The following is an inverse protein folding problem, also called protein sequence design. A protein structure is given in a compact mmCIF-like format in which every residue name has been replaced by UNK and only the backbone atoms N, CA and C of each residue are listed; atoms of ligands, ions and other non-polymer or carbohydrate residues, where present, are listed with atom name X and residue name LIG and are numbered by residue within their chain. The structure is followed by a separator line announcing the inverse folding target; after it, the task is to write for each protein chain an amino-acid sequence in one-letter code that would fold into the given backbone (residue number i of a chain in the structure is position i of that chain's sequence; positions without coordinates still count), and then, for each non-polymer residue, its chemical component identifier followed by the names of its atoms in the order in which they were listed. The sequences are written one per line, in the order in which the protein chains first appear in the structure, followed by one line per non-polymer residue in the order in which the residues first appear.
data_IF_072659397242
#
_entry.id   IF_072659397242
#
_cell.length_a   1.000
_cell.length_b   1.000
_cell.length_c   1.000
_cell.angle_alpha   90.00
_cell.angle_beta   90.00
_cell.angle_gamma   90.00
#
_symmetry.space_group_name_H-M   'P 1'
#
loop_
_entity.id
_entity.type
_entity.pdbx_description
1 polymer ?
#
# COMPACT_ATOMS: atom_id res chain seq x y z
N UNK A 1 10.39 -18.40 -12.64
CA UNK A 1 8.64 -18.72 -12.19
C UNK A 1 8.30 -19.47 -11.35
N UNK A 2 7.11 -18.96 -10.86
CA UNK A 2 6.21 -19.75 -9.80
C UNK A 2 6.79 -19.68 -8.35
N UNK A 3 7.74 -18.72 -8.30
CA UNK A 3 8.50 -18.28 -7.27
C UNK A 3 7.74 -18.58 -5.56
N UNK A 4 6.91 -18.10 -5.38
CA UNK A 4 5.64 -18.13 -4.52
C UNK A 4 5.32 -19.05 -3.82
N UNK A 5 5.12 -20.15 -4.72
CA UNK A 5 4.91 -21.42 -4.39
C UNK A 5 6.10 -22.43 -4.61
N UNK A 6 7.33 -22.21 -4.26
CA UNK A 6 8.25 -22.96 -4.13
C UNK A 6 8.64 -22.12 -2.84
N UNK A 7 8.26 -21.32 -2.48
CA UNK A 7 8.77 -20.66 -1.22
C UNK A 7 9.65 -21.35 -0.25
N UNK A 8 8.18 -22.33 0.62
CA UNK A 8 8.04 -23.24 1.42
C UNK A 8 9.25 -23.90 1.00
N UNK A 9 9.67 -24.61 0.70
CA UNK A 9 10.84 -25.50 -0.06
C UNK A 9 12.16 -24.64 0.48
N UNK A 10 12.08 -23.69 -0.55
CA UNK A 10 13.21 -23.22 -0.36
C UNK A 10 13.69 -22.25 0.59
N UNK A 11 12.83 -21.24 1.26
CA UNK A 11 12.83 -20.59 2.01
C UNK A 11 13.31 -18.99 1.40
N UNK A 12 13.50 -18.99 -0.01
CA UNK A 12 14.39 -17.98 -0.69
C UNK A 12 13.96 -17.70 -2.21
N UNK A 13 13.85 -16.40 -2.09
CA UNK A 13 13.21 -15.67 -3.23
C UNK A 13 14.91 -15.70 -4.18
N UNK A 14 14.98 -16.17 -5.65
CA UNK A 14 16.21 -15.42 -5.97
C UNK A 14 15.73 -14.35 -7.33
N UNK A 15 16.66 -13.38 -6.40
CA UNK A 15 16.61 -11.75 -7.45
C UNK A 15 17.08 -12.18 -9.01
N UNK A 16 16.54 -11.45 -9.95
CA UNK A 16 16.65 -11.36 -11.41
C UNK A 16 17.63 -10.85 -11.67
N UNK A 17 17.40 -9.38 -10.80
CA UNK A 17 18.61 -8.35 -10.56
C UNK A 17 19.09 -8.15 -9.46
N UNK A 18 20.69 -8.32 -9.08
CA UNK A 18 21.42 -7.17 -8.05
C UNK A 18 21.33 -5.65 -8.13
N UNK A 19 20.90 -5.04 -9.69
CA UNK A 19 21.21 -3.54 -8.93
C UNK A 19 20.05 -3.09 -8.17
N UNK A 20 20.48 -1.73 -7.88
CA UNK A 20 19.37 -0.85 -6.97
C UNK A 20 18.99 0.61 -7.88
N UNK A 21 18.44 1.38 -7.13
CA UNK A 21 17.47 2.38 -7.12
C UNK A 21 18.25 3.21 -8.37
N UNK A 22 17.33 3.13 -9.47
CA UNK A 22 17.88 3.81 -11.16
C UNK A 22 18.97 2.78 -11.83
N UNK A 23 19.30 1.51 -11.26
CA UNK A 23 20.32 0.84 -11.74
C UNK A 23 19.38 -0.19 -13.20
N UNK A 24 20.11 0.24 -13.95
CA UNK A 24 19.67 -0.19 -15.79
C UNK A 24 20.72 -0.02 -16.35
N UNK A 25 21.39 -1.46 -16.55
CA UNK A 25 22.29 -2.00 -17.30
C UNK A 25 21.55 -2.23 -19.49
N UNK A 26 21.68 -2.08 -20.03
CA UNK A 26 21.35 -2.61 -21.30
C UNK A 26 21.42 -4.13 -21.14
N UNK A 27 20.14 -4.38 -21.80
CA UNK A 27 20.08 -6.18 -21.52
C UNK A 27 19.58 -6.63 -20.43
N UNK A 28 19.49 -6.17 -18.97
CA UNK A 28 19.22 -6.14 -17.72
C UNK A 28 17.75 -6.78 -17.85
N UNK A 29 17.43 -8.24 -17.16
CA UNK A 29 15.83 -8.82 -17.32
C UNK A 29 15.05 -8.26 -16.62
N UNK A 30 14.92 -7.03 -15.64
CA UNK A 30 14.49 -6.17 -14.65
C UNK A 30 13.67 -5.43 -15.69
N UNK A 31 14.92 -4.49 -16.11
CA UNK A 31 14.43 -3.29 -17.36
C UNK A 31 13.66 -3.96 -18.63
N UNK A 32 14.03 -5.49 -19.14
CA UNK A 32 13.52 -5.47 -20.13
C UNK A 32 11.57 -6.20 -19.16
N UNK A 33 11.41 -6.49 -18.07
CA UNK A 33 10.18 -6.80 -17.53
C UNK A 33 9.48 -5.19 -17.64
N UNK A 34 10.46 -4.43 -17.25
CA UNK A 34 9.80 -3.09 -16.69
C UNK A 34 9.28 -2.34 -18.26
N UNK A 35 10.05 -2.50 -18.96
CA UNK A 35 9.83 -1.70 -21.12
C UNK A 35 8.63 -2.57 -20.78
N UNK A 36 8.26 -3.56 -21.18
CA UNK A 36 7.46 -4.84 -21.58
C UNK A 36 6.15 -4.54 -21.07
N UNK A 37 5.59 -4.31 -19.39
CA UNK A 37 4.89 -4.24 -18.86
C UNK A 37 4.07 -2.72 -18.72
N UNK A 38 4.98 -1.58 -19.16
CA UNK A 38 4.59 -0.16 -19.55
C UNK A 38 3.88 -0.10 -20.90
N UNK A 39 4.68 -0.99 -21.83
CA UNK A 39 3.98 -0.99 -23.22
C UNK A 39 2.29 -1.77 -22.83
N UNK A 40 2.42 -2.71 -22.57
CA UNK A 40 1.35 -3.53 -22.43
C UNK A 40 0.39 -2.48 -21.28
N UNK A 41 1.07 -1.60 -20.44
CA UNK A 41 0.10 -0.42 -19.65
C UNK A 41 -0.62 0.54 -20.61
N UNK A 42 0.17 1.23 -21.39
CA UNK A 42 0.03 2.38 -22.53
C UNK A 42 -1.07 2.00 -23.24
N UNK A 43 -0.63 0.59 -23.91
CA UNK A 43 -1.69 -0.49 -24.96
C UNK A 43 -3.38 -0.50 -24.47
N UNK A 44 -3.17 -0.71 -23.03
CA UNK A 44 -4.81 -0.35 -21.89
C UNK A 44 -4.93 0.96 -21.60
N UNK A 45 -4.50 2.26 -22.39
CA UNK A 45 -4.67 3.41 -22.00
C UNK A 45 -4.24 3.77 -20.62
N UNK A 46 -3.45 3.24 -19.88
CA UNK A 46 -2.35 3.96 -18.79
C UNK A 46 -1.76 5.57 -18.94
N UNK A 47 -1.88 6.11 -18.41
CA UNK A 47 -1.25 7.27 -18.49
C UNK A 47 0.14 7.40 -17.83
N UNK A 48 0.99 6.85 -18.34
CA UNK A 48 2.20 6.36 -17.58
C UNK A 48 3.40 7.85 -17.48
N UNK A 49 3.66 7.79 -16.25
CA UNK A 49 4.70 9.14 -15.94
C UNK A 49 5.72 8.68 -15.98
N UNK A 50 6.52 7.47 -15.31
CA UNK A 50 7.93 7.27 -14.78
C UNK A 50 7.76 6.07 -14.16
N UNK A 51 8.81 4.90 -14.75
CA UNK A 51 8.92 4.05 -14.22
C UNK A 51 10.92 3.86 -14.06
N UNK A 52 11.46 2.82 -13.18
CA UNK A 52 12.55 2.84 -12.66
C UNK A 52 12.52 1.24 -11.56
N UNK A 53 13.72 0.59 -11.78
CA UNK A 53 14.07 0.28 -10.82
C UNK A 53 14.23 0.83 -9.14
N UNK A 54 14.00 0.13 -8.51
CA UNK A 54 13.76 0.94 -6.81
C UNK A 54 14.76 0.51 -5.65
N UNK A 55 14.85 0.64 -4.70
CA UNK A 55 16.21 0.62 -3.81
C UNK A 55 16.48 -0.79 -4.02
N UNK A 56 15.54 -2.06 -3.53
CA UNK A 56 16.03 -3.32 -3.16
C UNK A 56 16.08 -3.96 -4.77
N UNK A 57 16.83 -4.99 -4.16
CA UNK A 57 17.56 -5.96 -5.70
C UNK A 57 16.11 -6.53 -6.40
N UNK A 58 16.03 -6.12 -7.71
CA UNK A 58 14.79 -7.10 -8.50
C UNK A 58 13.33 -5.67 -7.98
N UNK A 59 13.70 -4.83 -7.40
CA UNK A 59 12.02 -3.88 -7.26
C UNK A 59 11.98 -2.85 -7.62
N UNK A 60 10.93 -2.68 -8.35
CA UNK A 60 10.14 -2.06 -9.52
C UNK A 60 9.28 -0.91 -9.11
N UNK A 61 9.33 0.40 -9.68
CA UNK A 61 8.16 1.37 -9.64
C UNK A 61 7.43 1.80 -10.85
N UNK A 62 6.36 1.36 -11.00
CA UNK A 62 6.04 2.08 -12.54
C UNK A 62 4.43 3.11 -12.20
N UNK A 63 4.82 4.34 -12.42
CA UNK A 63 3.88 5.54 -11.87
C UNK A 63 3.15 5.65 -13.49
N UNK A 64 1.61 5.93 -12.86
CA UNK A 64 1.14 6.42 -14.46
C UNK A 64 -0.28 7.45 -13.21
N UNK A 65 -0.95 8.52 -13.86
CA UNK A 65 -1.40 9.58 -13.82
C UNK A 65 -2.68 9.09 -12.72
N UNK A 66 -2.78 10.06 -11.75
CA UNK A 66 -3.90 9.95 -11.18
C UNK A 66 -5.31 10.05 -12.01
N UNK A 67 -6.41 9.60 -11.27
CA UNK A 67 -8.08 9.28 -12.03
C UNK A 67 -8.66 9.41 -11.09
N UNK A 68 -10.38 9.38 -11.33
CA UNK A 68 -11.28 9.30 -10.81
C UNK A 68 -11.46 7.62 -9.58
N UNK A 69 -11.43 7.56 -8.59
CA UNK A 69 -11.25 6.97 -7.17
C UNK A 69 -11.33 5.44 -7.97
N UNK A 70 -12.57 4.80 -8.54
CA UNK A 70 -12.75 3.68 -8.59
C UNK A 70 -11.85 3.40 -10.13
N UNK A 71 -12.29 3.83 -10.85
CA UNK A 71 -11.20 4.13 -12.07
C UNK A 71 -9.26 3.53 -11.45
N UNK A 72 -9.05 4.49 -10.74
CA UNK A 72 -8.16 4.20 -10.00
C UNK A 72 -7.73 3.00 -9.40
N UNK A 73 -8.87 2.58 -8.48
CA UNK A 73 -8.71 1.04 -8.18
C UNK A 73 -8.83 -0.09 -9.43
N UNK A 74 -9.58 -0.23 -9.96
CA UNK A 74 -9.71 -0.70 -11.42
C UNK A 74 -8.29 -1.03 -12.10
N UNK A 75 -7.13 0.34 -12.21
CA UNK A 75 -5.86 0.58 -12.68
C UNK A 75 -5.12 -0.24 -12.08
N UNK A 76 -5.17 -0.14 -10.29
CA UNK A 76 -4.20 -0.84 -9.95
C UNK A 76 -4.34 -2.20 -10.07
N UNK A 77 -5.81 -3.00 -9.59
CA UNK A 77 -5.93 -4.64 -10.07
C UNK A 77 -5.42 -4.91 -11.36
N UNK A 78 -5.73 -3.87 -12.47
CA UNK A 78 -5.15 -4.22 -14.23
C UNK A 78 -3.63 -4.03 -13.79
N UNK A 79 -3.28 -3.09 -13.24
CA UNK A 79 -1.97 -3.17 -12.96
C UNK A 79 -0.89 -4.53 -12.16
N UNK A 80 -1.43 -5.07 -10.97
CA UNK A 80 -0.94 -6.23 -10.27
C UNK A 80 -1.37 -6.99 -11.39
N UNK A 81 -2.38 -7.03 -12.22
CA UNK A 81 -2.18 -8.79 -12.80
C UNK A 81 -1.33 -8.53 -14.35
N UNK A 82 -1.23 -6.92 -15.16
CA UNK A 82 -0.01 -7.32 -15.77
C UNK A 82 0.92 -7.69 -15.68
N UNK A 83 1.75 -6.71 -14.67
CA UNK A 83 2.86 -7.47 -13.94
C UNK A 83 2.83 -8.54 -13.84
N UNK A 84 2.19 -9.79 -13.25
CA UNK A 84 2.35 -11.04 -12.97
C UNK A 84 2.25 -11.52 -14.27
N UNK A 85 1.03 -11.28 -15.17
CA UNK A 85 1.26 -12.04 -16.38
C UNK A 85 2.33 -11.58 -17.57
N UNK A 86 2.71 -10.68 -17.52
CA UNK A 86 4.06 -10.21 -17.82
C UNK A 86 5.53 -10.69 -17.39
N UNK A 87 5.39 -10.82 -16.15
CA UNK A 87 6.57 -11.60 -15.37
C UNK A 87 6.36 -13.26 -15.89
N UNK A 88 5.39 -13.58 -15.66
CA UNK A 88 5.15 -14.89 -16.76
C UNK A 88 5.43 -15.29 -17.86
N UNK A 89 5.40 -14.78 -18.55
CA UNK A 89 5.96 -14.66 -20.19
C UNK A 89 7.26 -14.43 -20.25
N UNK A 90 7.92 -13.70 -19.37
CA UNK A 90 9.44 -13.40 -18.97
C UNK A 90 10.18 -14.79 -18.51
N UNK A 91 9.40 -15.97 -17.77
CA UNK A 91 9.95 -16.64 -16.83
C UNK A 91 10.10 -16.48 -15.23
N UNK A 92 9.42 -14.66 -15.16
CA UNK A 92 9.89 -14.84 -13.76
C UNK A 92 7.86 -14.47 -13.22
N UNK A 93 8.37 -13.99 -11.92
CA UNK A 93 7.17 -13.97 -10.89
C UNK A 93 6.95 -12.69 -10.34
N UNK A 94 6.47 -11.65 -10.07
CA UNK A 94 6.34 -10.35 -9.84
C UNK A 94 4.97 -11.01 -8.24
N UNK A 95 5.83 -10.38 -7.24
CA UNK A 95 4.93 -10.67 -6.48
C UNK A 95 4.47 -8.80 -5.66
N UNK A 96 3.57 -8.90 -4.96
CA UNK A 96 3.11 -7.61 -4.54
C UNK A 96 3.32 -8.16 -2.71
N UNK A 97 3.71 -9.34 -2.57
CA UNK A 97 4.20 -9.07 -1.57
C UNK A 97 4.84 -7.91 -0.55
N UNK A 98 4.31 -7.41 1.19
CA UNK A 98 4.64 -5.89 1.56
C UNK A 98 6.30 -6.14 1.59
N UNK A 99 6.95 -7.40 1.96
CA UNK A 99 8.28 -7.56 3.00
C UNK A 99 8.37 -8.64 2.34
N UNK A 100 8.99 -8.90 1.19
CA UNK A 100 9.20 -10.49 0.98
C UNK A 100 10.53 -11.45 1.14
N UNK A 101 11.27 -9.78 1.68
CA UNK A 101 12.37 -10.97 1.98
C UNK A 101 13.19 -9.87 3.11
N UNK A 102 13.80 -10.17 4.41
CA UNK A 102 14.09 -9.60 5.66
C UNK A 102 15.65 -8.65 5.55
N UNK A 103 16.01 -7.43 5.87
CA UNK A 103 16.93 -7.01 5.67
C UNK A 103 17.21 -5.72 4.67
N UNK A 104 16.04 -5.86 3.61
CA UNK A 104 16.27 -5.29 2.89
C UNK A 104 14.87 -3.74 2.27
N UNK A 105 14.74 -2.94 1.38
CA UNK A 105 13.63 -2.25 1.55
C UNK A 105 12.18 -3.16 1.31
N UNK A 106 11.17 -3.02 1.85
CA UNK A 106 9.86 -3.52 1.17
C UNK A 106 9.00 -2.87 0.25
N UNK A 107 8.23 -3.43 -0.26
CA UNK A 107 7.16 -2.53 -1.21
C UNK A 107 6.28 -1.85 -0.25
N UNK A 108 5.75 -0.57 -0.95
CA UNK A 108 4.32 0.41 -0.16
C UNK A 108 3.86 0.40 -1.74
N UNK A 109 2.37 1.02 -1.23
CA UNK A 109 1.89 1.37 -2.30
C UNK A 109 0.83 2.56 -1.93
N UNK A 110 1.84 3.88 -1.85
CA UNK A 110 1.74 4.78 -1.39
C UNK A 110 0.94 5.72 -2.30
N UNK A 111 -0.63 6.02 -1.30
CA UNK A 111 -1.92 6.32 -2.06
C UNK A 111 -1.96 8.03 -2.46
N UNK A 112 -2.14 8.94 -3.56
CA UNK A 112 -2.12 10.05 -3.76
C UNK A 112 -3.31 10.60 -3.46
N UNK A 113 -4.33 11.20 -2.94
CA UNK A 113 -5.58 11.65 -2.77
C UNK A 113 -5.61 13.33 -2.96
N UNK A 114 -6.49 13.59 -3.55
CA UNK A 114 -7.02 15.03 -3.59
C UNK A 114 -8.96 14.87 -3.77
N UNK A 115 -9.70 16.15 -3.23
CA UNK A 115 -11.09 16.27 -3.76
C UNK A 115 -10.75 17.42 -4.85
N UNK A 116 -11.72 17.09 -5.66
CA UNK A 116 -12.10 18.69 -6.64
C UNK A 116 -13.71 18.67 -6.63
N UNK A 117 -13.89 19.85 -6.42
CA UNK A 117 -15.47 20.71 -7.07
C UNK A 117 -15.38 21.22 -8.39
N UNK A 118 -15.91 20.58 -9.78
CA UNK A 118 -15.57 20.86 -10.83
C UNK A 118 -14.69 20.51 -11.33
N UNK A 119 -13.70 21.65 -11.38
CA UNK A 119 -12.00 21.52 -11.94
C UNK A 119 -11.51 22.38 -11.14
N UNK A 120 -12.10 22.70 -9.65
CA UNK A 120 -11.31 23.44 -8.56
C UNK A 120 -10.35 22.01 -7.24
N UNK A 121 -9.36 22.45 -7.59
CA UNK A 121 -8.43 21.66 -6.36
C UNK A 121 -8.97 22.03 -5.08
N UNK A 122 -10.07 21.38 -4.15
CA UNK A 122 -10.43 21.53 -2.68
C UNK A 122 -8.90 22.06 -1.93
N UNK A 123 -7.87 20.84 -2.43
CA UNK A 123 -6.41 20.98 -1.11
C UNK A 123 -5.46 21.85 -0.91
N UNK A 124 -6.00 22.81 -2.65
CA UNK A 124 -4.83 23.55 -2.37
C UNK A 124 -5.86 25.00 -1.88
N UNK A 125 -4.37 25.71 -1.37
CA UNK A 125 -4.51 26.66 -0.46
C UNK A 125 -2.85 27.82 -0.74
N UNK A 126 -2.53 29.19 -1.72
CA UNK A 126 -1.38 29.01 -1.57
C UNK A 126 -1.14 30.26 -0.46
N UNK A 127 -1.55 30.50 0.83
CA UNK A 127 -1.49 30.73 1.98
C UNK A 127 -1.99 29.93 2.81
N UNK A 128 -2.39 29.06 2.76
CA UNK A 128 -2.31 27.32 3.72
C UNK A 128 -1.14 27.00 4.22
N UNK A 129 -1.65 26.37 5.36
CA UNK A 129 -0.27 25.66 5.91
C UNK A 129 0.69 24.91 5.07
N UNK A 130 1.71 24.32 4.30
CA UNK A 130 2.45 23.45 3.30
C UNK A 130 1.77 23.68 2.33
N UNK A 131 1.20 24.69 2.14
CA UNK A 131 0.06 24.86 0.39
C UNK A 131 -1.30 24.46 0.65
N UNK A 132 -1.49 23.89 1.59
CA UNK A 132 -2.83 23.41 1.98
C UNK A 132 -3.97 24.27 2.24
N UNK A 133 -5.46 23.78 1.99
CA UNK A 133 -6.52 24.96 2.63
C UNK A 133 -6.80 24.00 3.74
N UNK A 134 -7.68 24.78 4.67
CA UNK A 134 -8.46 24.32 5.64
C UNK A 134 -9.29 22.68 5.48
N UNK A 135 -9.46 22.46 4.75
CA UNK A 135 -10.28 21.25 3.91
C UNK A 135 -9.03 20.13 3.55
N UNK A 136 -7.92 20.19 3.18
CA UNK A 136 -7.12 19.50 3.46
C UNK A 136 -6.27 19.22 4.49
N UNK A 137 -6.03 19.81 5.26
CA UNK A 137 -5.62 19.66 6.48
C UNK A 137 -6.73 19.25 7.41
N UNK A 138 -7.62 19.32 7.18
CA UNK A 138 -8.90 18.56 8.18
C UNK A 138 -9.05 17.01 7.64
N UNK A 139 -8.76 17.02 6.81
CA UNK A 139 -8.69 15.43 5.57
C UNK A 139 -7.59 14.98 6.60
N UNK A 140 -6.66 15.12 6.37
CA UNK A 140 -4.98 15.01 7.22
C UNK A 140 -5.49 13.98 8.20
N UNK A 141 -5.89 15.29 9.48
CA UNK A 141 -5.69 14.90 10.71
C UNK A 141 -7.11 14.14 11.07
N UNK A 142 -8.39 13.94 10.16
CA UNK A 142 -9.08 12.97 10.31
C UNK A 142 -7.92 11.45 10.17
N UNK A 143 -7.73 11.21 8.82
CA UNK A 143 -6.59 10.30 9.10
C UNK A 143 -6.12 9.51 9.72
N UNK A 144 -5.15 10.33 10.03
CA UNK A 144 -4.34 10.73 11.93
C UNK A 144 -4.66 10.58 13.06
N UNK A 145 -5.85 11.00 13.13
CA UNK A 145 -7.03 11.06 14.65
C UNK A 145 -7.47 9.39 14.57
N UNK A 146 -7.55 8.85 13.21
CA UNK A 146 -8.26 6.99 13.04
C UNK A 146 -6.93 6.17 12.72
N UNK A 147 -6.08 6.58 12.69
CA UNK A 147 -4.48 5.97 12.38
C UNK A 147 -4.65 4.63 12.20
N UNK A 148 -4.72 4.01 13.57
CA UNK A 148 -4.44 2.95 14.52
C UNK A 148 -6.43 1.97 14.53
N UNK A 149 -7.34 2.92 13.90
CA UNK A 149 -8.56 2.31 13.89
C UNK A 149 -8.93 1.39 12.33
N UNK A 150 -7.77 2.03 11.30
CA UNK A 150 -8.05 1.77 9.79
C UNK A 150 -6.87 0.86 9.52
N UNK A 151 -6.09 0.63 10.31
CA UNK A 151 -4.70 0.14 10.14
C UNK A 151 -4.74 -1.46 9.40
N UNK A 152 -5.41 -2.12 9.90
CA UNK A 152 -5.65 -3.25 9.57
C UNK A 152 -6.36 -3.36 8.16
N UNK A 153 -6.93 -2.21 7.65
CA UNK A 153 -7.80 -2.02 6.09
C UNK A 153 -6.54 -1.82 5.14
N UNK A 154 -5.76 -0.85 5.67
CA UNK A 154 -4.47 -0.72 4.79
C UNK A 154 -3.07 -1.43 4.79
N UNK A 155 -3.15 -2.42 6.11
CA UNK A 155 -2.15 -3.47 6.03
C UNK A 155 -2.99 -4.83 6.04
N UNK A 156 -3.03 -5.91 5.80
CA UNK A 156 -4.04 -6.48 5.36
C UNK A 156 -4.05 -7.97 5.53
N UNK A 157 -2.55 -8.02 5.98
CA UNK A 157 -1.45 -9.44 5.81
C UNK A 157 -0.71 -9.26 7.00
N UNK A 158 -0.27 -10.55 7.25
CA UNK A 158 0.53 -10.31 8.57
C UNK A 158 2.04 -10.04 7.90
N UNK A 159 2.36 -10.18 6.80
CA UNK A 159 3.55 -9.87 6.15
C UNK A 159 3.76 -8.18 6.00
N UNK A 160 2.41 -7.15 5.85
CA UNK A 160 2.34 -5.85 6.22
C UNK A 160 3.07 -5.88 6.59
N UNK A 161 3.14 -5.91 8.31
CA UNK A 161 3.21 -5.45 9.40
C UNK A 161 4.86 -5.92 9.47
N UNK A 162 5.59 -6.29 8.61
CA UNK A 162 7.34 -7.03 8.55
C UNK A 162 7.84 -5.43 7.80
N UNK A 163 6.87 -4.46 7.37
CA UNK A 163 6.75 -3.45 6.52
C UNK A 163 7.15 -2.18 7.73
N UNK A 164 6.21 -2.53 8.21
CA UNK A 164 5.73 -0.86 9.53
C UNK A 164 6.95 -1.58 10.23
N UNK A 165 8.11 -1.72 10.46
CA UNK A 165 9.22 -2.63 11.84
C UNK A 165 9.86 -0.49 11.59
N UNK A 166 9.50 -0.17 13.03
CA UNK A 166 10.27 1.21 12.77
C UNK A 166 12.26 0.88 12.93
N UNK A 167 12.58 -0.37 12.68
CA UNK A 167 13.93 -0.30 12.14
C UNK A 167 14.28 0.06 10.61
N UNK A 168 13.12 -0.21 9.43
CA UNK A 168 13.63 -0.42 8.00
C UNK A 168 12.15 1.13 7.36
N UNK A 169 12.31 0.99 6.71
CA UNK A 169 12.39 2.66 5.94
C UNK A 169 10.50 2.66 5.88
N UNK A 170 9.46 1.86 6.79
CA UNK A 170 8.40 2.06 6.43
C UNK A 170 7.79 3.09 7.22
N UNK A 171 6.69 3.74 6.67
CA UNK A 171 6.37 5.07 7.64
C UNK A 171 5.37 4.49 8.42
N UNK A 172 6.07 4.82 9.50
CA UNK A 172 4.92 3.90 10.29
C UNK A 172 3.63 4.88 11.85
N UNK A 173 4.92 6.95 11.98
CA UNK A 173 4.43 7.45 12.35
C UNK A 173 3.67 8.15 12.06
N UNK A 174 2.31 8.05 12.61
CA UNK A 174 1.52 8.37 13.27
C UNK A 174 1.01 10.43 12.99
N UNK A 175 1.67 10.78 11.98
CA UNK A 175 1.84 12.42 11.96
C UNK A 175 1.89 12.44 10.06
N UNK A 176 1.60 13.63 9.74
CA UNK A 176 2.11 14.45 8.47
C UNK A 176 3.08 14.54 8.58
N UNK A 177 3.82 15.01 7.41
CA UNK A 177 4.89 15.59 6.72
C UNK A 177 5.17 16.16 5.68
N UNK A 178 5.96 17.40 5.65
CA UNK A 178 5.81 17.95 3.77
C UNK A 178 7.30 16.91 3.27
N UNK A 179 8.51 16.57 4.62
CA UNK A 179 9.58 16.36 4.23
C UNK A 179 9.81 15.24 5.10
N UNK A 180 9.41 14.95 6.08
CA UNK A 180 9.81 13.58 7.55
C UNK A 180 9.71 12.30 6.06
N UNK A 181 10.32 11.43 5.79
CA UNK A 181 10.31 10.05 5.38
C UNK A 181 9.52 9.27 6.22
N UNK A 182 9.34 9.10 7.45
CA UNK A 182 8.56 8.20 8.79
C UNK A 182 7.32 8.97 8.67
N UNK A 183 6.71 9.65 7.82
CA UNK A 183 5.49 10.38 8.04
C UNK A 183 4.64 9.20 7.43
N UNK A 184 3.01 8.89 8.12
CA UNK A 184 2.31 8.19 7.69
C UNK A 184 1.58 8.96 6.60
N UNK A 185 1.92 10.30 6.28
CA UNK A 185 0.89 10.82 5.66
C UNK A 185 1.98 12.27 4.78
N UNK A 186 2.69 12.33 3.99
CA UNK A 186 3.10 13.45 3.13
C UNK A 186 2.56 14.32 2.56
N UNK A 187 2.91 15.31 2.65
CA UNK A 187 2.32 16.68 1.77
C UNK A 187 3.24 16.86 0.91
N UNK A 188 3.06 16.45 -0.29
CA UNK A 188 3.96 16.82 -1.78
C UNK A 188 3.99 18.53 -1.83
N UNK A 189 5.06 18.80 -2.36
CA UNK A 189 4.71 20.00 -2.81
C UNK A 189 4.05 20.09 -3.87
N UNK A 190 2.78 21.33 -3.58
CA UNK A 190 1.82 21.60 -4.89
C UNK A 190 1.39 22.85 -5.42
N UNK A 191 0.97 22.55 -6.71
CA UNK A 191 -0.02 23.95 -7.14
C UNK A 191 -1.83 23.63 -6.96
N UNK A 192 -2.42 24.50 -7.89
CA UNK A 192 -3.95 24.86 -8.23
C UNK A 192 -3.97 23.34 -8.87
N UNK A 193 -3.63 22.59 -9.45
CA UNK A 193 -3.81 21.23 -10.44
C UNK A 193 -3.50 20.06 -9.32
N UNK A 194 -2.01 20.11 -8.51
CA UNK A 194 -1.14 18.94 -7.95
C UNK A 194 -0.86 19.25 -6.30
N UNK A 195 -1.98 19.85 -5.72
CA UNK A 195 -2.12 20.07 -4.13
C UNK A 195 -2.41 18.58 -3.84
N UNK A 196 -2.07 17.64 -2.94
CA UNK A 196 -2.80 16.34 -2.67
C UNK A 196 -2.27 15.68 -1.73
N UNK A 197 -2.91 15.21 -0.69
CA UNK A 197 -2.25 14.11 0.60
C UNK A 197 -1.48 12.53 -0.23
N UNK A 198 -0.69 12.33 0.41
CA UNK A 198 -0.23 10.95 0.06
C UNK A 198 -0.45 9.93 1.74
N UNK A 199 -0.69 9.21 1.06
CA UNK A 199 -1.08 7.94 2.53
C UNK A 199 -0.20 7.05 2.30
N UNK A 200 1.13 7.02 2.87
CA UNK A 200 2.01 6.00 2.58
C UNK A 200 2.00 4.77 3.47
N UNK A 201 1.82 4.70 4.62
CA UNK A 201 1.28 3.13 5.16
C UNK A 201 0.93 2.30 4.33
N UNK A 202 0.28 2.04 3.07
CA UNK A 202 -0.84 1.54 2.66
C UNK A 202 -0.09 -0.09 2.25
N UNK A 203 0.10 -1.12 2.19
CA UNK A 203 0.27 -1.82 1.94
C UNK A 203 -0.02 -2.59 0.38
N UNK A 204 0.74 -2.75 -0.57
CA UNK A 204 0.33 -3.10 -1.86
C UNK A 204 -0.45 -4.54 -1.66
N UNK A 205 -0.66 -5.49 -0.81
CA UNK A 205 -1.74 -6.52 -0.64
C UNK A 205 -3.29 -6.07 -0.55
N UNK A 206 -3.29 -4.76 0.25
CA UNK A 206 -4.32 -4.77 0.36
C UNK A 206 -5.27 -4.40 -0.61
N UNK A 207 -6.89 -4.49 0.07
CA UNK A 207 -7.69 -4.03 -1.07
C UNK A 207 -7.72 -2.81 -1.51
N UNK A 208 -7.44 -2.18 -2.18
CA UNK A 208 -7.50 -1.31 -2.85
C UNK A 208 -9.28 0.12 -2.94
N UNK A 209 -10.06 -1.39 -3.42
CA UNK A 209 -11.41 -0.53 -3.12
C UNK A 209 -11.54 -0.19 -1.43
N UNK A 210 -11.36 -1.07 -0.89
CA UNK A 210 -11.45 -1.09 0.45
C UNK A 210 -10.93 0.47 1.15
N UNK A 211 -9.69 0.41 0.62
CA UNK A 211 -8.46 1.01 1.18
C UNK A 211 -8.71 2.76 0.52
N UNK A 212 -9.56 2.92 -0.56
CA UNK A 212 -9.71 3.88 -1.03
C UNK A 212 -11.14 4.69 -0.16
N UNK A 213 -12.10 3.48 -0.23
CA UNK A 213 -13.07 4.20 0.59
C UNK A 213 -13.04 4.43 1.91
N UNK A 214 -11.99 3.65 2.69
CA UNK A 214 -12.12 3.70 4.20
C UNK A 214 -10.92 5.14 4.07
N UNK A 215 -10.45 5.58 3.51
CA UNK A 215 -9.41 6.75 3.29
C UNK A 215 -10.53 7.98 3.05
N UNK A 216 -11.17 8.19 1.99
CA UNK A 216 -12.16 9.29 1.59
C UNK A 216 -13.04 9.03 2.46
N UNK A 217 -13.97 8.42 3.14
CA UNK A 217 -15.21 8.51 4.18
C UNK A 217 -13.95 8.77 5.56
N UNK A 218 -13.40 8.51 5.52
CA UNK A 218 -12.73 8.90 7.19
C UNK A 218 -11.94 10.59 6.77
N UNK A 219 -11.42 10.88 5.80
CA UNK A 219 -10.93 12.35 5.48
C UNK A 219 -12.15 13.28 5.75
N UNK A 220 -13.31 12.48 5.17
CA UNK A 220 -14.43 13.20 5.08
C UNK A 220 -15.47 13.69 5.64
N UNK A 221 -15.51 12.43 6.55
CA UNK A 221 -16.64 12.42 7.47
C UNK A 221 -16.51 12.14 8.96
N UNK A 222 -15.15 11.75 9.07
CA UNK A 222 -14.56 11.37 10.57
C UNK A 222 -14.93 12.66 11.26
N UNK A 223 -15.39 12.50 12.55
CA UNK A 223 -15.96 13.44 13.51
C UNK A 223 -14.27 13.86 14.56
N UNK A 224 -13.96 13.10 14.49
CA UNK A 224 -12.54 13.52 15.67
C UNK A 224 -11.85 13.62 14.28
N UNK A 225 -10.89 14.98 14.55
CA UNK A 225 -9.67 15.51 13.92
C UNK A 225 -8.66 15.80 14.47
N UNK A 226 -9.12 15.45 15.72
CA UNK A 226 -7.35 15.50 16.68
C UNK A 226 -6.44 14.51 16.08
N UNK A 227 -5.51 15.10 15.23
CA UNK A 227 -4.30 14.00 15.39
C UNK A 227 -3.71 13.60 16.65
N UNK A 228 -3.42 12.45 17.26
CA UNK A 228 -2.66 11.41 18.43
C UNK A 228 -1.24 12.53 18.75
N UNK A 229 -1.41 11.80 19.91
CA UNK A 229 -0.12 12.25 20.74
C UNK A 229 1.26 12.28 19.92
N UNK A 230 2.38 13.23 19.92
CA UNK A 230 3.59 13.22 19.50
C UNK A 230 4.15 11.50 20.04
N UNK A 231 4.37 10.73 19.03
CA UNK A 231 5.05 9.36 18.82
C UNK A 231 4.54 8.42 18.61
N UNK A 232 2.75 8.39 18.60
CA UNK A 232 2.02 7.57 18.75
C UNK A 232 2.21 6.90 17.10
N UNK A 233 2.37 5.32 16.78
CA UNK A 233 2.90 4.68 15.90
C UNK A 233 2.01 3.67 15.38
N UNK A 234 2.07 3.29 14.28
CA UNK A 234 0.77 1.74 13.71
C UNK A 234 1.26 0.61 14.42
N UNK A 235 0.23 -0.31 14.57
CA UNK A 235 0.68 -1.39 15.24
C UNK A 235 1.66 -2.44 14.60
N UNK A 236 2.53 -2.77 15.25
CA UNK A 236 3.68 -3.43 14.69
C UNK A 236 3.41 -4.88 14.49
N UNK A 237 2.24 -5.36 14.82
CA UNK A 237 1.88 -7.11 14.67
C UNK A 237 0.19 -7.10 13.89
N UNK A 238 -0.25 -7.78 12.76
CA UNK A 238 -1.63 -7.93 12.93
C UNK A 238 -2.52 -8.08 13.86
N UNK A 239 -2.50 -8.91 14.96
CA UNK A 239 -3.37 -9.29 15.92
C UNK A 239 -3.58 -7.80 17.05
N UNK A 240 -2.80 -6.93 16.84
CA UNK A 240 -2.88 -5.83 18.01
C UNK A 240 -3.99 -4.88 16.66
N UNK A 241 -3.61 -4.80 15.66
CA UNK A 241 -4.56 -4.21 14.67
C UNK A 241 -5.66 -5.06 14.72
N UNK A 242 -5.81 -6.13 14.28
CA UNK A 242 -7.40 -6.98 14.81
C UNK A 242 -8.02 -6.43 15.78
N UNK A 243 -7.32 -6.45 16.94
CA UNK A 243 -7.89 -6.22 18.31
C UNK A 243 -8.41 -4.61 18.24
N UNK A 244 -7.61 -3.84 17.88
CA UNK A 244 -7.97 -2.32 18.02
C UNK A 244 -9.19 -2.20 16.71
N UNK A 245 -9.28 -2.59 15.41
CA UNK A 245 -10.19 -2.63 15.03
C UNK A 245 -11.61 -3.10 15.36
N UNK A 246 -11.78 -4.43 16.09
CA UNK A 246 -12.60 -5.19 16.75
C UNK A 246 -13.37 -4.37 17.34
N UNK A 247 -12.57 -3.48 18.59
CA UNK A 247 -13.00 -2.46 19.20
C UNK A 247 -13.32 -1.13 18.93
N UNK A 248 -12.86 -0.57 18.11
CA UNK A 248 -13.23 0.47 17.37
C UNK A 248 -14.29 1.16 16.95
N UNK A 249 -14.81 1.78 17.81
CA UNK A 249 -16.46 2.15 17.26
C UNK A 249 -16.18 3.08 16.23
N UNK A 250 -15.18 3.66 15.68
CA UNK A 250 -15.33 4.79 14.47
C UNK A 250 -15.01 3.44 13.25
N UNK A 251 -14.45 2.73 13.50
CA UNK A 251 -14.37 1.06 12.52
C UNK A 251 -15.85 1.15 12.61
N UNK A 252 -16.63 0.40 13.39
CA UNK A 252 -18.28 0.32 13.27
C UNK A 252 -19.08 1.24 12.93
N UNK A 253 -18.69 2.47 13.28
CA UNK A 253 -19.41 3.44 12.54
C UNK A 253 -19.05 3.55 10.69
N UNK A 254 -17.79 3.31 10.55
CA UNK A 254 -17.38 2.93 9.11
C UNK A 254 -18.20 1.97 7.94
N UNK A 255 -18.34 1.00 8.96
CA UNK A 255 -18.70 0.39 7.60
C UNK A 255 -19.90 -0.54 8.27
N UNK A 256 -20.53 -0.22 9.19
CA UNK A 256 -21.32 -1.08 10.67
C UNK A 256 -20.56 -2.52 10.74
N UNK A 257 -21.05 -2.83 12.74
CA UNK A 257 -20.48 -3.37 12.89
C UNK A 257 -20.61 -4.98 12.46
N UNK A 258 -21.36 -5.70 11.88
CA UNK A 258 -21.84 -6.93 11.11
C UNK A 258 -20.34 -6.70 9.89
N UNK A 259 -20.43 -5.85 9.07
CA UNK A 259 -19.05 -5.75 8.13
C UNK A 259 -17.91 -5.75 9.18
N UNK A 260 -17.69 -4.80 10.19
CA UNK A 260 -16.40 -4.62 10.84
C UNK A 260 -15.74 -6.23 11.68
N UNK A 261 -17.38 -6.80 12.16
CA UNK A 261 -16.68 -7.79 12.68
C UNK A 261 -16.64 -9.12 11.72
N UNK A 262 -17.23 -9.24 10.57
CA UNK A 262 -17.01 -10.15 9.75
C UNK A 262 -15.53 -10.03 8.75
N UNK A 263 -15.29 -9.09 8.56
CA UNK A 263 -13.37 -8.30 8.09
C UNK A 263 -12.64 -8.82 8.59
N UNK A 264 -13.09 -8.73 10.37
CA UNK A 264 -11.81 -9.03 11.16
C UNK A 264 -11.79 -10.27 11.71
N UNK A 265 -13.01 -11.32 11.86
CA UNK A 265 -12.65 -12.30 11.72
C UNK A 265 -12.06 -13.29 10.86
N UNK A 266 -12.55 -12.88 9.13
CA UNK A 266 -11.68 -13.37 8.24
C UNK A 266 -10.21 -13.14 8.08
N UNK A 267 -9.98 -11.71 9.00
CA UNK A 267 -8.52 -12.19 8.99
C UNK A 267 -7.69 -11.87 9.99
N UNK A 268 -8.13 -12.18 11.11
CA UNK A 268 -7.80 -13.55 12.35
C UNK A 268 -7.77 -14.49 11.66
N UNK A 269 -8.61 -15.42 10.89
CA UNK A 269 -8.58 -16.38 10.12
C UNK A 269 -7.62 -16.99 9.73
N UNK A 270 -7.12 -15.99 8.71
CA UNK A 270 -6.05 -15.42 7.95
C UNK A 270 -4.12 -15.91 8.58
N UNK A 271 -4.58 -14.67 9.95
CA UNK A 271 -3.74 -14.37 10.42
C UNK A 271 -3.09 -15.55 11.69
N UNK A 272 -4.29 -16.90 11.66
CA UNK A 272 -3.80 -17.60 13.03
C UNK A 272 -3.06 -18.94 11.57
N UNK A 273 -3.03 -19.22 10.41
CA UNK A 273 -2.37 -19.35 9.72
C UNK A 273 -0.75 -18.80 9.24
N UNK A 274 -0.41 -17.85 9.76
CA UNK A 274 0.97 -17.31 9.64
C UNK A 274 1.18 -17.17 11.32
N UNK A 275 2.63 -17.42 11.58
CA UNK A 275 3.20 -17.13 12.96
C UNK A 275 2.87 -15.66 13.54
N UNK A 276 2.58 -15.86 14.94
CA UNK A 276 2.24 -14.31 15.73
C UNK A 276 3.58 -13.66 15.63
N UNK A 277 4.96 -14.47 16.02
CA UNK A 277 6.09 -13.48 16.16
C UNK A 277 6.75 -14.03 14.57
N UNK A 278 6.52 -12.71 13.98
CA UNK A 278 7.62 -12.36 12.70
C UNK A 278 8.78 -12.76 12.74
N UNK A 279 9.86 -12.55 13.73
CA UNK A 279 11.57 -13.10 14.24
C UNK A 279 12.40 -12.63 12.63
N UNK A 280 13.01 -13.30 12.28
CA UNK A 280 13.92 -12.78 11.50
C UNK A 280 14.14 -13.37 9.68
N UNK A 281 13.35 -14.30 9.83
CA UNK A 281 13.09 -14.97 8.31
C UNK A 281 11.63 -15.10 7.79
N UNK A 282 11.38 -14.67 6.66
CA UNK A 282 10.15 -14.50 6.19
C UNK A 282 9.32 -16.01 6.12
N UNK A 283 8.29 -16.41 6.63
CA UNK A 283 8.11 -17.59 6.70
C UNK A 283 6.67 -17.97 6.18
N UNK A 284 6.78 -19.12 5.21
CA UNK A 284 6.39 -19.67 4.13
C UNK A 284 5.26 -19.24 4.13
N UNK A 285 4.06 -19.28 4.97
CA UNK A 285 2.78 -19.15 5.38
C UNK A 285 2.58 -17.98 4.84
N UNK A 286 3.27 -16.91 5.62
CA UNK A 286 3.09 -15.25 5.19
C UNK A 286 3.15 -15.37 3.73
N UNK A 287 3.95 -15.91 3.03
CA UNK A 287 4.33 -16.17 1.46
C UNK A 287 3.03 -16.16 0.94
N UNK A 288 2.09 -17.47 1.31
CA UNK A 288 1.13 -18.38 0.70
C UNK A 288 -0.38 -17.41 1.20
N UNK A 289 -0.17 -17.14 2.25
CA UNK A 289 -1.87 -16.37 2.91
C UNK A 289 -1.61 -15.06 2.98
N UNK A 290 -0.74 -14.16 2.22
CA UNK A 290 -1.37 -12.86 2.08
C UNK A 290 -2.17 -12.42 1.10
N UNK A 291 -2.39 -12.72 0.13
CA UNK A 291 -3.52 -12.30 -0.86
C UNK A 291 -4.82 -12.22 -0.01
N UNK A 292 -5.65 -11.23 -0.25
CA UNK A 292 -6.85 -10.95 -0.06
C UNK A 292 -7.41 -12.37 -0.28
N UNK A 293 -8.57 -12.73 -0.12
CA UNK A 293 -9.58 -13.82 -0.40
C UNK A 293 -9.73 -14.02 -1.76
N UNK A 294 -10.54 -13.05 -2.10
CA UNK A 294 -10.70 -12.67 -3.65
C UNK A 294 -9.92 -12.97 -4.39
N UNK A 295 -8.45 -12.70 -4.42
CA UNK A 295 -7.38 -13.32 -5.24
C UNK A 295 -7.46 -14.57 -5.11
N UNK A 296 -7.51 -15.50 -3.84
CA UNK A 296 -7.52 -16.87 -3.48
C UNK A 296 -8.24 -17.96 -4.35
N UNK A 297 -9.70 -17.58 -4.92
CA UNK A 297 -10.75 -18.08 -5.25
C UNK A 297 -9.82 -18.15 -7.11
N UNK A 298 -9.27 -17.34 -7.27
CA UNK A 298 -8.61 -17.20 -8.48
C UNK A 298 -7.71 -18.10 -8.53
N UNK A 299 -6.60 -17.96 -7.77
CA UNK A 299 -5.35 -18.74 -7.02
C UNK A 299 -5.82 -20.68 -6.63
N UNK A 300 -7.04 -20.57 -6.36
CA UNK A 300 -7.49 -21.90 -6.28
C UNK A 300 -7.87 -22.84 -7.63
N UNK A 301 -8.32 -21.89 -8.57
CA UNK A 301 -8.50 -22.17 -9.91
C UNK A 301 -7.56 -22.21 -11.12
N UNK A 302 -5.93 -22.20 -10.48
CA UNK A 302 -4.94 -22.14 -11.32
C UNK A 302 -3.99 -23.24 -10.14
#
# INVERSE_FOLDING_TARGET
RNAEQYYPETKKFEFVTSGGYYHSLPGDPLRKFIDTAAEVQRALGFANEKDHPEVAPSQFEMNYSYTEAVAAADQVQLYKLICRQVAHQLDMTASFLPKPVVGINGSGMHTNLSISQDKTNLFYDPKGQDGLSEMGWKFINRILANGLDICLVLNASVNAYRRLDPHYEAPNQIKASPIDRGSMVRIPIGNSRSARVEVRSIAPDANIYFALYTLFKTGIEAKNDVAPARDTILPDNIYDAIEIFQKSGYAADLLGEEIRDRYANLKLASADRCPRRLGTIVKGSEVQFHHEVTNQNLWNRF
#
